data_IF_584624760380
#
_entry.id   IF_584624760380
#
_cell.length_a   1.000
_cell.length_b   1.000
_cell.length_c   1.000
_cell.angle_alpha   90.00
_cell.angle_beta   90.00
_cell.angle_gamma   90.00
#
_symmetry.space_group_name_H-M   'P 1'
#
loop_
_entity.id
_entity.type
_entity.pdbx_description
1 polymer ?
#
# COMPACT_ATOMS: atom_id res chain seq x y z
N UNK A 1 13.34 15.64 13.43
CA UNK A 1 12.35 15.49 14.61
C UNK A 1 11.53 14.60 13.71
N UNK A 2 10.97 13.23 13.97
CA UNK A 2 9.99 12.50 13.80
C UNK A 2 8.29 13.10 14.23
N UNK A 3 7.50 13.54 13.11
CA UNK A 3 6.23 14.13 13.32
C UNK A 3 5.75 12.59 13.40
N UNK A 4 5.12 12.71 15.08
CA UNK A 4 4.44 11.19 15.23
C UNK A 4 2.58 12.38 14.67
N UNK A 5 2.78 11.60 13.35
CA UNK A 5 1.65 11.71 12.09
C UNK A 5 0.48 10.96 12.54
N UNK A 6 -0.59 10.93 13.21
CA UNK A 6 -1.57 9.93 13.00
C UNK A 6 -2.22 10.03 12.01
N UNK A 7 -1.88 8.36 11.78
CA UNK A 7 -2.36 8.22 9.97
C UNK A 7 -3.74 7.17 10.07
N UNK A 8 -4.77 8.11 9.81
CA UNK A 8 -6.06 8.10 9.74
C UNK A 8 -6.32 7.76 8.21
N UNK A 9 -7.32 6.83 8.07
CA UNK A 9 -7.82 7.09 6.44
C UNK A 9 -7.42 8.19 5.77
N UNK A 10 -7.58 9.26 6.40
CA UNK A 10 -7.98 10.98 5.58
C UNK A 10 -6.38 11.19 5.66
N UNK A 11 -5.25 11.15 6.16
CA UNK A 11 -4.24 11.64 6.17
C UNK A 11 -3.37 10.34 5.66
N UNK A 12 -3.84 9.34 5.15
CA UNK A 12 -2.82 8.48 4.42
C UNK A 12 -3.52 8.90 2.92
N UNK A 13 -4.61 8.93 2.65
CA UNK A 13 -4.81 9.49 0.82
C UNK A 13 -4.40 10.80 0.64
N UNK A 14 -4.45 11.64 1.53
CA UNK A 14 -4.03 13.26 1.73
C UNK A 14 -2.34 13.23 1.32
N UNK A 15 -1.56 12.30 2.01
CA UNK A 15 -0.04 11.95 1.92
C UNK A 15 0.10 11.86 0.52
N UNK A 16 -0.51 10.14 0.01
CA UNK A 16 -0.17 9.34 -1.06
C UNK A 16 -0.61 10.72 -2.35
N UNK A 17 -1.19 11.66 -2.28
CA UNK A 17 -1.87 12.30 -3.15
C UNK A 17 -0.92 13.39 -3.43
N UNK A 18 -0.31 14.18 -1.71
CA UNK A 18 0.41 15.22 -1.67
C UNK A 18 1.83 14.81 -2.50
N UNK A 19 2.23 13.62 -2.37
CA UNK A 19 3.27 12.54 -2.92
C UNK A 19 3.44 12.31 -4.35
N UNK A 20 2.37 12.86 -4.84
CA UNK A 20 1.90 12.18 -6.65
C UNK A 20 2.09 10.75 -6.68
N UNK A 21 1.37 9.75 -6.17
CA UNK A 21 1.50 8.46 -5.88
C UNK A 21 -0.06 8.55 -6.94
N UNK A 22 -0.11 7.41 -7.81
CA UNK A 22 -0.94 6.93 -8.50
C UNK A 22 -1.32 5.75 -8.07
N UNK A 23 -2.91 5.66 -7.90
CA UNK A 23 -3.22 4.84 -6.95
C UNK A 23 -4.62 4.75 -7.15
N UNK A 24 -5.39 3.57 -7.21
CA UNK A 24 -6.96 3.65 -7.07
C UNK A 24 -7.41 2.84 -5.39
N UNK A 25 -8.55 3.61 -4.80
CA UNK A 25 -8.85 2.39 -3.91
C UNK A 25 -9.57 1.58 -4.46
N UNK A 26 -9.62 0.06 -3.97
CA UNK A 26 -10.15 -0.90 -4.60
C UNK A 26 -10.80 -1.42 -3.39
N UNK A 27 -11.53 -2.80 -2.51
CA UNK A 27 -11.72 -3.68 -1.94
C UNK A 27 -12.45 -3.12 -1.17
N UNK A 28 -13.13 -3.17 0.14
CA UNK A 28 -14.22 -3.22 1.38
C UNK A 28 -14.09 -1.56 1.26
N UNK A 29 -13.00 -0.99 0.97
CA UNK A 29 -13.36 0.54 1.53
C UNK A 29 -13.68 1.51 0.50
N UNK A 30 -13.24 0.86 -0.96
CA UNK A 30 -14.25 1.28 -2.28
C UNK A 30 -15.42 1.01 -2.25
N UNK A 31 -15.93 0.24 -1.66
CA UNK A 31 -17.50 -0.45 -1.78
C UNK A 31 -17.90 0.63 -0.24
N UNK A 32 -17.46 0.72 0.28
CA UNK A 32 -17.86 1.96 1.29
C UNK A 32 -18.21 3.40 1.14
N UNK A 33 -17.38 3.85 0.11
CA UNK A 33 -17.14 5.33 -0.75
C UNK A 33 -18.36 5.04 -1.76
N UNK A 34 -18.78 4.01 -2.23
CA UNK A 34 -19.83 3.71 -3.08
C UNK A 34 -21.49 3.86 -2.34
N UNK A 35 -21.30 3.93 -0.79
CA UNK A 35 -22.55 4.01 -0.22
C UNK A 35 -22.97 2.67 0.31
N UNK A 36 -22.21 1.59 -0.03
CA UNK A 36 -22.74 0.65 0.55
C UNK A 36 -21.93 -0.12 1.75
N UNK A 37 -22.30 -0.36 2.57
CA UNK A 37 -22.06 -0.99 4.00
C UNK A 37 -21.06 -2.06 4.07
N UNK A 38 -19.92 -1.87 4.16
CA UNK A 38 -18.80 -2.77 4.62
C UNK A 38 -18.08 -3.16 5.60
N UNK A 39 -17.92 -4.17 6.78
CA UNK A 39 -16.99 -3.88 7.68
C UNK A 39 -16.27 -4.05 6.73
N UNK A 40 -14.76 -3.80 7.12
CA UNK A 40 -13.02 -3.87 6.55
C UNK A 40 -12.30 -2.87 7.44
N UNK A 41 -11.23 -3.52 8.02
CA UNK A 41 -10.27 -2.52 8.41
C UNK A 41 -9.00 -2.50 7.91
N UNK A 42 -8.55 -3.14 6.82
CA UNK A 42 -7.36 -2.61 5.79
C UNK A 42 -8.10 -1.23 4.52
N UNK A 43 -6.83 -1.33 3.80
CA UNK A 43 -7.04 -0.35 2.71
C UNK A 43 -5.99 -1.58 1.92
N UNK A 44 -7.14 -1.49 0.63
CA UNK A 44 -6.47 -2.19 -0.26
C UNK A 44 -6.20 -0.65 -1.65
N UNK A 45 -4.92 -1.03 -2.26
CA UNK A 45 -4.62 -0.31 -3.44
C UNK A 45 -4.24 -0.78 -4.41
N UNK A 46 -5.13 -0.38 -5.38
CA UNK A 46 -4.20 -0.88 -6.71
C UNK A 46 -3.43 0.20 -7.28
N UNK A 47 -2.29 -0.04 -8.07
CA UNK A 47 -0.79 1.30 -8.03
C UNK A 47 -1.09 1.17 -9.37
N UNK A 48 -0.34 2.43 -9.60
CA UNK A 48 0.53 1.84 -11.28
C UNK A 48 1.54 1.68 -10.81
N UNK A 49 2.05 0.47 -12.26
CA UNK A 49 3.28 -0.58 -11.94
C UNK A 49 4.50 0.51 -12.53
N UNK A 50 4.43 1.92 -12.91
CA UNK A 50 5.76 2.58 -13.22
C UNK A 50 7.04 2.40 -11.99
N UNK A 51 8.01 2.15 -12.27
CA UNK A 51 9.13 1.84 -11.44
C UNK A 51 9.41 2.78 -10.49
N UNK A 52 8.85 4.35 -10.51
CA UNK A 52 9.20 5.60 -9.98
C UNK A 52 8.08 5.58 -9.14
N UNK A 53 6.82 5.32 -9.45
CA UNK A 53 6.19 5.07 -8.49
C UNK A 53 6.04 4.30 -7.49
N UNK A 54 6.14 2.95 -7.52
CA UNK A 54 6.33 1.61 -7.00
C UNK A 54 7.21 2.22 -5.80
N UNK A 55 8.23 2.95 -6.46
CA UNK A 55 9.49 3.61 -5.38
C UNK A 55 9.07 4.03 -4.81
N UNK A 56 8.57 5.55 -4.72
CA UNK A 56 7.89 6.60 -4.05
C UNK A 56 6.82 5.62 -3.23
N UNK A 57 5.91 5.07 -3.70
CA UNK A 57 4.83 4.22 -2.62
C UNK A 57 5.82 3.34 -1.40
N UNK A 58 6.74 2.86 -1.74
CA UNK A 58 7.45 1.70 -0.64
C UNK A 58 8.11 2.38 0.29
N UNK A 59 8.71 3.40 0.07
CA UNK A 59 9.48 4.39 0.36
C UNK A 59 8.52 5.17 1.72
N UNK A 60 7.48 5.84 1.14
CA UNK A 60 6.28 6.01 1.98
C UNK A 60 5.81 5.16 2.86
N UNK A 61 5.53 4.10 2.47
CA UNK A 61 4.68 3.05 3.76
C UNK A 61 6.21 2.39 4.39
N UNK A 62 7.54 2.49 4.16
CA UNK A 62 8.83 2.47 4.89
C UNK A 62 9.13 3.61 6.09
N UNK A 63 8.68 4.71 5.52
CA UNK A 63 8.64 6.19 6.11
C UNK A 63 8.16 5.69 7.55
N UNK A 64 6.51 5.48 7.29
CA UNK A 64 5.36 5.57 8.33
C UNK A 64 5.31 4.44 9.15
N UNK A 65 6.68 3.11 8.52
CA UNK A 65 7.22 1.97 10.05
C UNK A 65 6.20 0.85 8.97
N UNK A 66 5.56 0.76 7.85
CA UNK A 66 4.99 -0.60 7.24
C UNK A 66 6.14 -1.55 6.84
N UNK A 67 5.51 -2.74 6.99
CA UNK A 67 6.89 -3.33 6.32
C UNK A 67 5.57 -4.80 5.72
N UNK A 68 6.01 -5.20 4.42
CA UNK A 68 6.11 -6.44 3.75
C UNK A 68 5.91 -7.72 4.55
N UNK A 69 4.60 -8.40 4.76
CA UNK A 69 4.25 -9.33 5.49
C UNK A 69 5.14 -10.79 4.94
N UNK A 70 5.42 -10.83 3.56
CA UNK A 70 6.04 -11.82 2.96
C UNK A 70 7.79 -11.16 3.04
N UNK A 71 9.04 -12.13 2.86
CA UNK A 71 9.98 -11.99 3.21
C UNK A 71 10.61 -11.31 1.51
N UNK A 72 10.11 -10.05 0.99
CA UNK A 72 10.92 -9.60 0.10
C UNK A 72 11.39 -8.23 0.45
N UNK A 73 12.65 -7.46 -0.22
CA UNK A 73 12.29 -6.15 -0.37
C UNK A 73 11.58 -5.61 -1.09
N UNK A 74 11.06 -4.52 -0.39
CA UNK A 74 9.98 -3.84 -0.74
C UNK A 74 10.58 -2.95 -1.90
N UNK A 75 11.76 -2.78 -2.04
CA UNK A 75 11.73 -2.18 -3.75
C UNK A 75 12.15 -2.89 -5.03
N UNK A 76 11.74 -4.09 -4.54
CA UNK A 76 12.08 -5.34 -5.75
C UNK A 76 10.22 -5.55 -6.75
N UNK A 77 9.34 -4.50 -5.69
CA UNK A 77 7.97 -4.24 -6.13
C UNK A 77 8.50 -3.89 -7.55
N UNK A 78 9.77 -2.80 -7.63
CA UNK A 78 9.54 -1.74 -9.04
C UNK A 78 10.19 -2.41 -10.31
N UNK A 79 11.04 -3.39 -9.88
CA UNK A 79 11.49 -4.62 -11.20
C UNK A 79 10.34 -5.80 -11.75
N UNK A 80 10.28 -5.25 -13.30
CA UNK A 80 9.12 -5.96 -13.62
C UNK A 80 9.22 -7.77 -13.56
N UNK A 81 10.68 -8.11 -13.67
CA UNK A 81 11.03 -9.66 -13.96
C UNK A 81 11.11 -9.94 -12.84
N UNK A 82 11.16 -9.61 -11.45
CA UNK A 82 10.88 -9.85 -10.19
C UNK A 82 9.22 -10.21 -10.11
N UNK A 83 8.58 -9.18 -10.32
CA UNK A 83 6.73 -9.22 -10.47
C UNK A 83 6.45 -10.42 -11.36
N UNK A 84 6.96 -10.30 -12.25
CA UNK A 84 6.84 -11.56 -13.51
C UNK A 84 6.78 -13.09 -13.09
N UNK A 85 8.10 -13.08 -12.12
CA UNK A 85 8.29 -14.49 -11.70
C UNK A 85 7.58 -14.53 -10.30
N UNK A 86 7.43 -13.84 -9.65
CA UNK A 86 6.61 -14.23 -8.42
C UNK A 86 4.61 -14.11 -8.95
N UNK A 87 4.90 -13.55 -10.14
CA UNK A 87 2.81 -14.13 -10.66
C UNK A 87 3.31 -15.46 -10.80
N UNK A 88 4.46 -15.70 -11.90
CA UNK A 88 4.68 -17.59 -12.52
C UNK A 88 4.83 -18.33 -11.19
N UNK A 89 5.73 -17.97 -10.91
CA UNK A 89 6.56 -19.23 -9.61
C UNK A 89 5.17 -19.42 -8.06
N UNK A 90 4.24 -17.89 -8.04
CA UNK A 90 4.02 -18.26 -6.24
C UNK A 90 2.56 -17.61 -6.42
N UNK A 91 1.86 -17.03 -7.64
CA UNK A 91 0.63 -16.94 -7.59
C UNK A 91 0.57 -15.51 -7.54
N UNK A 92 1.43 -14.51 -6.84
CA UNK A 92 1.46 -13.48 -6.08
C UNK A 92 0.68 -12.60 -7.02
N UNK A 93 -0.42 -12.02 -6.47
CA UNK A 93 -1.63 -10.90 -6.77
C UNK A 93 -1.79 -9.66 -5.96
N UNK A 94 -1.16 -9.95 -4.71
CA UNK A 94 -0.95 -8.31 -4.15
C UNK A 94 0.17 -8.47 -2.95
N UNK A 95 0.89 -7.65 -2.78
CA UNK A 95 1.89 -7.72 -1.56
C UNK A 95 1.47 -7.08 -0.32
N UNK A 96 1.42 -7.74 0.57
CA UNK A 96 0.36 -6.93 2.28
C UNK A 96 1.25 -6.23 2.98
N UNK A 97 1.24 -5.12 3.30
CA UNK A 97 2.06 -4.57 3.87
C UNK A 97 1.57 -4.06 5.16
N UNK A 98 2.26 -4.29 6.68
CA UNK A 98 1.54 -4.79 7.77
C UNK A 98 2.46 -3.73 8.53
N UNK A 99 1.59 -2.92 9.88
CA UNK A 99 2.60 -2.25 10.97
C UNK A 99 1.62 -2.58 12.17
N UNK A 100 2.45 -2.97 13.15
CA UNK A 100 1.88 -3.15 14.68
C UNK A 100 1.58 -2.03 15.60
N UNK A 101 2.09 -0.85 15.19
CA UNK A 101 1.71 0.84 15.89
C UNK A 101 1.17 1.54 15.20
N UNK A 102 0.50 1.17 13.98
CA UNK A 102 -0.21 2.29 13.24
C UNK A 102 -1.44 1.88 13.50
N UNK A 103 -2.76 3.47 13.64
CA UNK A 103 -3.84 2.78 14.04
C UNK A 103 -4.82 2.15 12.94
N UNK A 104 -4.20 2.07 11.15
CA UNK A 104 -4.72 1.35 9.87
C UNK A 104 -3.29 0.01 10.23
N UNK A 105 -3.72 -1.33 10.51
CA UNK A 105 -2.65 -1.91 10.37
C UNK A 105 -2.05 -2.57 9.14
N UNK A 106 -2.77 -2.71 8.22
CA UNK A 106 -2.61 -3.21 6.82
C UNK A 106 -2.81 -2.00 6.06
N UNK A 107 -2.21 -2.68 4.72
CA UNK A 107 -2.40 -1.92 3.49
C UNK A 107 -2.17 -3.00 2.52
N UNK A 108 -2.19 -3.28 1.58
CA UNK A 108 -2.57 -4.15 0.84
C UNK A 108 -2.65 -3.85 -1.04
#
# INVERSE_FOLDING_TARGET
>A
MKTNMELDYRTIFKELNRRGIHYMVVGGLAVNFHGIPRMTYDIDLMVSLEPENLLKLVDTLSEWGYRPKVPIDPKDLADEQKRNLWKKEKGMKAVHFYSETAPIGEID
#
